data_IF_461176355600
#
_entry.id   IF_461176355600
#
_cell.length_a   1.000
_cell.length_b   1.000
_cell.length_c   1.000
_cell.angle_alpha   90.00
_cell.angle_beta   90.00
_cell.angle_gamma   90.00
#
_symmetry.space_group_name_H-M   'P 1'
#
loop_
_entity.id
_entity.type
_entity.pdbx_description
1 polymer ?
#
# COMPACT_ATOMS: atom_id res chain seq x y z
N UNK A 1 -20.51 9.25 -10.39
CA UNK A 1 -19.34 7.94 -10.18
C UNK A 1 -18.13 8.07 -10.37
N UNK A 2 -17.37 7.83 -9.53
CA UNK A 2 -15.81 7.32 -9.33
C UNK A 2 -15.10 5.68 -9.51
N UNK A 3 -13.22 6.64 -10.17
CA UNK A 3 -12.72 4.91 -10.43
C UNK A 3 -11.76 5.34 -9.60
N UNK A 4 -11.32 5.02 -8.82
CA UNK A 4 -9.99 5.48 -7.71
C UNK A 4 -9.09 4.40 -7.57
N UNK A 5 -7.87 4.56 -7.82
CA UNK A 5 -6.55 4.42 -7.46
C UNK A 5 -5.72 4.96 -6.45
N UNK A 6 -5.54 3.77 -5.70
CA UNK A 6 -3.66 4.87 -4.80
C UNK A 6 -2.55 4.00 -4.69
N UNK A 7 -1.99 4.78 -4.58
CA UNK A 7 -0.47 4.35 -4.76
C UNK A 7 0.42 5.05 -3.52
N UNK A 8 0.81 4.47 -3.35
CA UNK A 8 1.86 4.61 -1.43
C UNK A 8 2.98 3.89 -1.48
N UNK A 9 3.86 4.79 -1.09
CA UNK A 9 4.97 5.25 -1.59
C UNK A 9 5.25 4.65 0.07
N UNK A 10 6.60 3.85 1.00
CA UNK A 10 6.60 4.26 2.32
C UNK A 10 8.54 3.88 2.19
N UNK A 11 8.56 4.67 3.74
CA UNK A 11 9.96 5.08 3.45
C UNK A 11 10.47 5.48 5.05
N UNK A 12 10.84 4.64 5.84
CA UNK A 12 10.75 4.39 7.67
C UNK A 12 9.41 4.72 8.12
N UNK A 13 8.93 5.92 8.95
CA UNK A 13 8.21 5.82 9.57
C UNK A 13 7.04 6.42 8.85
N UNK A 14 7.03 6.88 7.44
CA UNK A 14 6.30 7.65 6.72
C UNK A 14 5.83 7.08 5.67
N UNK A 15 4.23 6.82 5.23
CA UNK A 15 4.05 6.55 3.76
C UNK A 15 3.00 7.94 3.22
N UNK A 16 3.67 8.49 1.89
CA UNK A 16 3.22 9.13 1.39
C UNK A 16 2.50 8.04 -0.04
N UNK A 17 0.76 9.13 -0.27
CA UNK A 17 0.58 8.40 -1.46
C UNK A 17 -0.42 9.45 -2.50
N UNK A 18 -0.40 9.05 -3.56
CA UNK A 18 -1.56 9.63 -3.95
C UNK A 18 -2.59 9.04 -4.17
N UNK A 19 -3.66 9.69 -3.98
CA UNK A 19 -5.63 9.33 -4.65
C UNK A 19 -5.71 10.00 -5.73
N UNK A 20 -6.07 9.00 -6.61
CA UNK A 20 -6.77 9.37 -8.10
C UNK A 20 -7.76 9.26 -8.61
N UNK A 21 -8.48 9.95 -8.70
CA UNK A 21 -9.67 9.71 -10.15
C UNK A 21 -9.19 9.24 -11.45
N UNK A 22 -9.57 8.16 -11.92
CA UNK A 22 -9.14 8.06 -13.17
C UNK A 22 -9.97 8.69 -14.12
N UNK A 23 -11.19 8.73 -13.33
CA UNK A 23 -12.38 9.27 -14.94
C UNK A 23 -11.92 11.00 -14.60
N UNK A 24 -11.88 11.60 -13.30
CA UNK A 24 -11.80 12.99 -13.72
C UNK A 24 -10.18 13.43 -14.25
N UNK A 25 -9.13 12.85 -13.67
CA UNK A 25 -7.75 12.52 -13.88
C UNK A 25 -7.45 13.72 -12.62
N UNK A 26 -7.95 14.01 -11.98
CA UNK A 26 -7.72 14.66 -10.90
C UNK A 26 -7.13 13.56 -9.87
N UNK A 27 -5.81 14.23 -9.12
CA UNK A 27 -5.24 14.03 -8.08
C UNK A 27 -5.41 14.49 -6.76
N UNK A 28 -4.94 13.79 -5.31
CA UNK A 28 -4.63 14.16 -4.18
C UNK A 28 -3.78 13.38 -3.38
N UNK A 29 -2.76 14.30 -2.56
CA UNK A 29 -2.26 13.42 -2.23
C UNK A 29 -2.96 12.84 -0.64
N UNK A 30 -2.04 11.92 -0.20
CA UNK A 30 -2.24 11.33 1.04
C UNK A 30 -0.58 11.10 1.86
N UNK A 31 -0.99 10.97 3.00
CA UNK A 31 0.04 11.06 4.07
C UNK A 31 -0.14 10.59 5.61
N UNK A 32 1.05 9.75 6.41
CA UNK A 32 0.44 9.28 7.03
C UNK A 32 1.86 8.76 7.85
N UNK A 33 2.14 9.35 9.09
CA UNK A 33 3.50 9.40 9.91
C UNK A 33 2.76 7.76 10.92
N UNK A 34 3.35 6.73 10.52
CA UNK A 34 3.31 5.58 12.01
C UNK A 34 4.32 6.16 13.19
N UNK A 35 3.51 5.95 14.27
CA UNK A 35 3.84 6.15 15.48
C UNK A 35 3.91 5.02 16.23
N UNK A 36 4.86 4.51 16.52
CA UNK A 36 5.17 3.10 17.01
C UNK A 36 5.79 3.27 18.67
N UNK A 37 5.04 2.73 19.72
CA UNK A 37 5.70 3.18 21.07
C UNK A 37 6.94 1.99 21.47
N UNK A 38 7.30 1.18 20.22
CA UNK A 38 8.76 0.36 20.80
C UNK A 38 10.33 1.26 20.18
N UNK A 39 10.68 1.04 20.88
CA UNK A 39 12.12 1.55 20.43
C UNK A 39 12.96 1.01 19.34
N UNK A 40 13.43 1.45 18.29
CA UNK A 40 13.73 1.20 16.64
C UNK A 40 12.79 1.43 15.69
N UNK A 41 12.90 1.65 14.29
CA UNK A 41 12.64 1.56 13.16
C UNK A 41 11.45 0.50 13.14
N UNK A 42 9.96 0.91 13.07
CA UNK A 42 9.18 -0.62 12.57
C UNK A 42 9.66 -0.83 11.11
N UNK A 43 9.81 -1.93 10.51
CA UNK A 43 9.73 -2.33 9.64
C UNK A 43 8.76 -1.75 8.48
N UNK A 44 8.74 -1.76 7.07
CA UNK A 44 8.41 -1.63 5.84
C UNK A 44 7.43 -2.05 6.15
N UNK A 45 6.64 -3.10 6.53
CA UNK A 45 5.63 -3.93 6.16
C UNK A 45 4.45 -3.32 7.44
N UNK A 46 5.00 -2.78 8.71
CA UNK A 46 4.51 -2.40 9.71
C UNK A 46 3.74 -0.90 9.35
N UNK A 47 4.71 -0.28 8.79
CA UNK A 47 4.19 1.11 8.47
C UNK A 47 3.66 1.42 6.86
N UNK A 48 3.71 0.67 5.90
CA UNK A 48 2.54 0.42 5.31
C UNK A 48 1.32 0.02 5.32
N UNK A 49 1.54 -0.80 6.24
CA UNK A 49 -0.02 -1.25 7.00
C UNK A 49 -0.71 -0.28 7.68
N UNK A 50 -0.29 0.30 8.52
CA UNK A 50 -0.43 1.32 9.77
C UNK A 50 -1.44 2.48 8.67
N UNK A 51 -0.83 2.63 7.50
CA UNK A 51 -1.08 3.91 6.32
C UNK A 51 -2.41 3.26 5.76
N UNK A 52 -2.51 1.85 5.44
CA UNK A 52 -3.63 1.06 5.33
C UNK A 52 -4.98 1.71 5.35
N UNK A 53 -4.70 0.99 7.02
CA UNK A 53 -5.47 0.81 8.13
C UNK A 53 -6.05 2.84 7.52
N UNK A 54 -5.39 3.17 8.23
CA UNK A 54 -5.67 4.79 8.45
C UNK A 54 -6.61 5.09 7.46
N UNK A 55 -6.08 4.79 6.21
CA UNK A 55 -6.79 5.06 4.38
C UNK A 55 -7.76 4.72 4.27
N UNK A 56 -8.07 3.38 4.98
CA UNK A 56 -9.57 2.64 4.61
C UNK A 56 -10.83 3.18 5.79
N UNK A 57 -10.20 3.36 7.39
CA UNK A 57 -10.77 4.33 7.99
C UNK A 57 -11.33 5.66 7.42
N UNK A 58 -10.80 6.63 6.56
CA UNK A 58 -11.12 7.77 6.49
C UNK A 58 -11.89 7.84 4.53
N UNK A 59 -11.05 6.63 4.44
CA UNK A 59 -11.84 6.60 2.77
C UNK A 59 -13.08 7.02 2.34
N UNK A 60 -13.84 7.95 1.52
CA UNK A 60 -14.84 7.73 0.71
C UNK A 60 -15.09 7.27 0.19
N UNK A 61 -16.27 5.57 0.44
CA UNK A 61 -16.67 4.68 -0.60
C UNK A 61 -17.84 5.08 -1.37
N UNK A 62 -18.72 6.09 -1.16
CA UNK A 62 -19.75 6.84 -1.92
C UNK A 62 -19.20 6.50 -3.47
N UNK A 63 -20.29 6.66 -3.75
CA UNK A 63 -20.35 6.44 -5.49
C UNK A 63 -19.21 5.99 -6.37
N UNK A 64 -18.51 5.17 -5.38
CA UNK A 64 -18.06 4.37 -6.36
C UNK A 64 -18.33 3.48 -7.18
N UNK A 65 -17.52 3.38 -8.26
CA UNK A 65 -18.21 2.27 -9.58
C UNK A 65 -17.37 1.18 -10.20
N UNK A 66 -16.52 1.38 -8.90
CA UNK A 66 -15.18 0.01 -9.02
C UNK A 66 -14.92 0.15 -7.46
N UNK A 67 -14.19 -1.56 -6.76
CA UNK A 67 -13.39 -1.42 -6.00
C UNK A 67 -12.37 0.04 -6.29
N UNK A 68 -11.87 0.57 -4.87
CA UNK A 68 -10.72 1.31 -4.90
C UNK A 68 -9.11 -0.09 -5.31
N UNK A 69 -8.48 0.17 -6.09
CA UNK A 69 -7.17 -0.66 -6.15
C UNK A 69 -6.07 0.58 -5.67
N UNK A 70 -5.38 -0.12 -4.78
CA UNK A 70 -4.84 0.32 -3.86
C UNK A 70 -3.53 -0.39 -4.06
N UNK A 71 -2.49 -0.10 -4.17
CA UNK A 71 -1.32 -0.47 -4.84
C UNK A 71 -0.01 0.37 -3.58
N UNK A 72 0.33 -0.96 -3.27
CA UNK A 72 1.62 -0.94 -2.11
C UNK A 72 2.36 -1.50 -2.00
N UNK A 73 3.47 -2.04 -0.91
CA UNK A 73 4.48 -2.68 -1.15
C UNK A 73 4.51 -4.17 -1.26
N UNK A 74 4.80 -4.84 -2.08
CA UNK A 74 4.97 -6.64 -2.23
C UNK A 74 4.63 -7.11 -0.70
N UNK A 75 5.34 -6.98 0.08
CA UNK A 75 5.72 -7.70 1.58
C UNK A 75 3.87 -7.61 2.17
N UNK A 76 3.05 -6.53 1.71
CA UNK A 76 1.69 -6.42 2.16
C UNK A 76 0.95 -6.71 1.29
N UNK A 77 0.60 -6.63 0.37
CA UNK A 77 -0.22 -6.72 -0.62
C UNK A 77 -0.14 -8.53 -0.60
N UNK A 78 0.81 -9.09 -0.79
CA UNK A 78 0.73 -10.68 -0.88
C UNK A 78 0.40 -11.24 0.23
N UNK A 79 0.76 -10.92 1.47
CA UNK A 79 -0.08 -11.31 2.62
C UNK A 79 -1.81 -11.20 2.46
N UNK A 80 -1.97 -10.29 2.07
CA UNK A 80 -3.44 -9.90 1.46
C UNK A 80 -3.83 -10.64 1.26
N UNK A 81 -3.78 -10.87 -0.16
CA UNK A 81 -3.94 -11.36 -1.25
C UNK A 81 -4.07 -13.09 -1.14
N UNK A 82 -3.11 -13.81 -0.50
CA UNK A 82 -2.60 -15.46 -0.23
C UNK A 82 -3.61 -15.45 1.24
N UNK A 83 -3.81 -14.48 1.82
CA UNK A 83 -4.42 -14.49 3.35
C UNK A 83 -3.45 -15.00 4.14
N UNK A 84 -2.15 -14.90 3.98
CA UNK A 84 -1.52 -15.04 5.19
C UNK A 84 -1.65 -14.74 6.30
N UNK A 85 -2.40 -13.29 6.08
CA UNK A 85 -2.02 -12.45 7.83
C UNK A 85 -3.18 -13.03 8.80
N UNK A 86 -4.21 -13.99 8.04
CA UNK A 86 -4.87 -15.09 9.16
C UNK A 86 -4.62 -15.54 9.43
N UNK A 87 -3.43 -16.64 8.90
CA UNK A 87 -3.01 -17.52 9.91
C UNK A 87 -2.27 -16.68 10.97
N UNK A 88 -1.32 -15.61 10.64
CA UNK A 88 -0.64 -14.92 11.29
C UNK A 88 -1.99 -14.44 12.70
N UNK A 89 -2.80 -14.05 12.96
CA UNK A 89 -4.40 -13.73 13.57
C UNK A 89 -4.50 -14.98 14.26
N UNK A 90 -4.13 -16.16 13.37
CA UNK A 90 -4.72 -17.73 14.54
C UNK A 90 -3.49 -17.73 15.49
N UNK A 91 -2.48 -17.73 14.56
CA UNK A 91 -1.16 -18.57 15.13
C UNK A 91 -0.62 -17.67 16.57
N UNK A 92 -0.78 -16.35 15.98
CA UNK A 92 0.38 -15.60 16.85
C UNK A 92 1.74 -15.64 16.11
N UNK A 93 2.39 -16.74 15.48
CA UNK A 93 3.57 -16.58 14.91
C UNK A 93 3.61 -16.64 13.06
N UNK A 94 4.82 -15.91 12.95
CA UNK A 94 5.30 -15.85 11.51
C UNK A 94 5.71 -17.44 11.03
N UNK A 95 5.95 -17.36 9.23
CA UNK A 95 6.42 -18.77 8.58
C UNK A 95 7.51 -19.13 9.12
N UNK A 96 8.13 -18.31 9.53
CA UNK A 96 9.77 -19.03 10.69
C UNK A 96 9.46 -19.38 12.31
N UNK A 97 8.19 -19.75 12.49
CA UNK A 97 7.92 -19.84 14.36
C UNK A 97 7.74 -19.10 14.90
N UNK A 98 8.48 -17.68 14.65
CA UNK A 98 9.10 -16.71 15.79
C UNK A 98 7.57 -16.10 16.08
N UNK A 99 7.54 -14.82 16.99
CA UNK A 99 5.96 -14.25 17.53
C UNK A 99 6.02 -13.39 16.26
N UNK A 100 5.04 -13.20 16.02
CA UNK A 100 4.62 -11.89 14.90
C UNK A 100 4.66 -10.61 16.42
N UNK A 101 5.12 -9.80 15.68
CA UNK A 101 5.39 -8.20 16.76
C UNK A 101 4.12 -7.74 17.18
N UNK A 102 4.16 -7.10 18.72
CA UNK A 102 2.28 -7.16 18.96
C UNK A 102 1.99 -5.41 18.23
N UNK A 103 2.59 -4.68 17.58
CA UNK A 103 2.28 -3.49 17.11
C UNK A 103 1.78 -4.04 15.64
N UNK A 104 2.27 -4.77 14.71
CA UNK A 104 2.18 -5.20 13.28
C UNK A 104 0.82 -6.48 13.64
N UNK A 105 0.58 -6.97 14.99
CA UNK A 105 -0.49 -7.84 15.33
C UNK A 105 -1.53 -7.02 15.45
N UNK A 106 -1.64 -6.48 16.08
CA UNK A 106 -2.66 -4.76 16.61
C UNK A 106 -2.93 -4.57 14.97
N UNK A 107 -2.39 -4.23 14.37
CA UNK A 107 -2.68 -3.52 12.79
C UNK A 107 -3.20 -4.77 11.87
N UNK A 108 -2.71 -5.54 11.84
CA UNK A 108 -3.77 -6.98 10.77
C UNK A 108 -4.75 -7.01 11.70
N UNK A 109 -5.34 -6.84 12.86
CA UNK A 109 -6.25 -6.93 13.47
C UNK A 109 -7.46 -5.79 13.23
N UNK A 110 -6.79 -5.20 13.37
CA UNK A 110 -7.82 -3.83 12.24
C UNK A 110 -8.08 -3.79 11.42
N UNK A 111 -6.97 -4.49 10.25
CA UNK A 111 -7.08 -4.54 9.23
C UNK A 111 -8.24 -5.56 8.69
N UNK A 112 -8.21 -6.65 9.55
CA UNK A 112 -9.20 -7.73 9.30
C UNK A 112 -10.13 -7.43 9.54
N UNK A 113 -10.87 -6.48 10.53
CA UNK A 113 -11.99 -6.16 11.06
C UNK A 113 -12.35 -4.94 10.31
N UNK A 114 -11.65 -3.98 9.75
CA UNK A 114 -11.79 -3.36 8.24
C UNK A 114 -12.48 -4.30 7.51
N UNK A 115 -11.40 -4.90 6.72
CA UNK A 115 -12.30 -5.95 5.68
C UNK A 115 -13.40 -6.76 5.65
N UNK A 116 -13.90 -7.16 6.96
CA UNK A 116 -14.70 -8.00 7.26
C UNK A 116 -16.14 -6.63 6.60
N UNK A 117 -16.03 -5.45 7.11
CA UNK A 117 -16.38 -4.61 7.05
C UNK A 117 -17.07 -3.96 5.93
N UNK A 118 -15.80 -3.60 5.13
CA UNK A 118 -15.50 -2.42 3.87
C UNK A 118 -14.56 -3.35 2.72
N UNK A 119 -14.33 -4.44 3.02
CA UNK A 119 -13.33 -5.23 1.92
C UNK A 119 -14.17 -5.30 0.61
N UNK A 120 -15.23 -5.30 0.22
CA UNK A 120 -15.88 -5.23 -1.02
C UNK A 120 -15.52 -3.98 -1.84
N UNK A 121 -14.75 -2.62 -1.02
CA UNK A 121 -14.56 -1.71 -1.65
C UNK A 121 -13.05 -1.59 -2.29
N UNK A 122 -12.12 -2.67 -1.59
CA UNK A 122 -10.80 -2.26 -2.15
C UNK A 122 -10.31 -3.36 -2.28
N UNK A 123 -9.03 -3.53 -3.13
CA UNK A 123 -8.60 -4.23 -4.06
C UNK A 123 -7.04 -3.74 -3.79
N UNK A 124 -6.24 -4.97 -3.29
CA UNK A 124 -5.15 -4.73 -2.74
C UNK A 124 -3.75 -5.33 -4.34
N UNK A 125 -3.22 -4.30 -4.49
CA UNK A 125 -2.27 -4.83 -5.51
C UNK A 125 -0.87 -4.51 -5.30
N UNK A 126 0.39 -5.54 -5.61
CA UNK A 126 1.90 -5.43 -5.23
C UNK A 126 2.21 -4.72 -6.00
N UNK A 127 3.30 -3.55 -5.85
CA UNK A 127 4.08 -2.76 -6.68
C UNK A 127 5.04 -3.98 -8.08
N UNK A 128 4.87 -4.81 -7.50
CA UNK A 128 5.17 -6.27 -8.55
C UNK A 128 4.26 -6.63 -9.64
N UNK A 129 3.41 -5.94 -9.47
CA UNK A 129 2.12 -6.18 -10.56
C UNK A 129 2.46 -5.65 -12.49
N UNK A 130 1.80 -7.04 -12.94
CA UNK A 130 2.05 -5.97 -14.38
C UNK A 130 1.63 -4.94 -14.57
N UNK A 131 0.67 -4.07 -13.91
CA UNK A 131 0.46 -3.13 -14.52
C UNK A 131 1.51 -1.67 -14.04
N UNK A 132 1.97 -2.14 -13.19
CA UNK A 132 3.62 -1.54 -12.85
C UNK A 132 5.16 -1.95 -14.14
N UNK A 133 4.92 -3.03 -14.53
CA UNK A 133 5.91 -3.45 -14.91
C UNK A 133 5.68 -3.47 -16.40
N UNK A 134 4.89 -3.45 -17.44
CA UNK A 134 4.99 -2.80 -18.58
C UNK A 134 5.26 -4.36 -19.32
N UNK A 135 4.61 -5.39 -18.98
CA UNK A 135 4.31 -6.34 -20.19
C UNK A 135 3.52 -5.87 -21.27
N UNK A 136 3.90 -6.55 -22.55
CA UNK A 136 3.32 -6.55 -23.66
C UNK A 136 1.76 -6.56 -23.76
N UNK A 137 1.28 -7.68 -22.93
CA UNK A 137 -0.13 -7.70 -23.00
C UNK A 137 -0.78 -6.74 -21.85
N UNK A 138 -0.25 -5.53 -21.40
CA UNK A 138 -1.17 -4.78 -20.92
C UNK A 138 -0.86 -3.56 -21.94
N UNK A 139 -2.31 -2.45 -21.43
CA UNK A 139 -2.26 -1.46 -21.63
C UNK A 139 -1.22 -0.29 -21.73
N UNK A 140 -0.46 -0.22 -22.37
CA UNK A 140 1.12 0.99 -22.04
C UNK A 140 0.27 2.47 -21.18
N UNK A 141 -0.93 2.31 -21.66
CA UNK A 141 -1.66 4.26 -21.13
C UNK A 141 -1.58 3.76 -19.60
N UNK A 142 -1.96 2.73 -19.07
CA UNK A 142 -2.25 2.46 -17.87
C UNK A 142 -1.15 1.90 -17.12
N UNK A 143 -0.26 1.46 -17.77
CA UNK A 143 1.05 1.63 -16.97
C UNK A 143 1.64 3.01 -16.83
N UNK A 144 1.88 3.86 -17.73
CA UNK A 144 2.53 5.42 -17.72
C UNK A 144 1.69 5.72 -16.53
N UNK A 145 0.51 5.76 -16.59
CA UNK A 145 -0.76 6.65 -15.46
C UNK A 145 -0.17 5.80 -14.12
N UNK A 146 -0.09 4.34 -14.05
CA UNK A 146 -0.09 4.35 -12.36
C UNK A 146 1.74 4.64 -11.98
N UNK A 147 2.39 4.65 -13.31
CA UNK A 147 3.88 5.35 -12.39
C UNK A 147 4.48 6.44 -12.52
N UNK A 148 3.81 7.29 -13.29
CA UNK A 148 3.51 8.71 -13.25
C UNK A 148 3.31 9.07 -11.76
N UNK A 149 1.99 8.50 -11.10
CA UNK A 149 1.61 8.71 -9.62
C UNK A 149 2.46 7.85 -9.07
N UNK A 150 3.05 7.20 -8.46
CA UNK A 150 3.78 6.19 -7.79
C UNK A 150 5.12 7.07 -8.05
N UNK A 151 5.51 7.29 -9.07
CA UNK A 151 6.88 7.84 -9.11
C UNK A 151 6.79 9.31 -7.84
N UNK A 152 5.78 10.03 -8.12
CA UNK A 152 5.51 11.14 -7.73
C UNK A 152 5.10 11.00 -6.07
N UNK A 153 4.66 9.93 -5.54
CA UNK A 153 4.46 9.67 -4.20
C UNK A 153 6.34 9.60 -3.77
N UNK A 154 6.62 8.77 -4.18
CA UNK A 154 8.23 8.30 -4.38
C UNK A 154 9.09 9.18 -3.84
N UNK A 155 9.05 10.13 -5.05
CA UNK A 155 9.86 11.39 -5.10
C UNK A 155 9.78 12.48 -3.91
N UNK A 156 8.24 12.89 -3.45
CA UNK A 156 7.67 13.29 -2.30
C UNK A 156 8.18 12.53 -1.05
N UNK A 157 8.45 11.29 -1.18
CA UNK A 157 8.98 10.56 0.46
C UNK A 157 10.25 10.71 0.14
N UNK A 158 11.03 10.29 -0.87
CA UNK A 158 12.39 10.74 -0.67
C UNK A 158 13.02 12.12 -1.02
N UNK A 159 12.45 13.23 -0.91
CA UNK A 159 12.48 14.56 -0.46
C UNK A 159 12.82 14.72 1.14
N UNK A 160 11.71 13.95 2.13
CA UNK A 160 12.02 14.20 3.28
C UNK A 160 12.98 13.33 3.94
N UNK A 161 13.34 11.97 3.14
CA UNK A 161 14.13 11.14 3.18
C UNK A 161 15.11 10.75 2.63
N UNK A 162 16.34 11.69 2.29
CA UNK A 162 16.64 11.83 1.09
C UNK A 162 18.00 10.60 1.10
N UNK A 163 18.22 9.78 2.17
CA UNK A 163 19.07 8.61 2.11
C UNK A 163 18.59 7.69 1.92
N UNK A 164 19.80 6.66 1.54
CA UNK A 164 18.82 5.42 0.46
C UNK A 164 19.15 5.65 -0.82
N UNK A 165 17.95 4.13 -1.73
CA UNK A 165 17.94 4.40 -2.81
C UNK A 165 16.96 6.02 -2.92
N UNK A 166 17.17 5.98 -4.38
CA UNK A 166 16.47 7.32 -4.68
C UNK A 166 15.46 6.54 -5.86
N UNK A 167 14.90 5.47 -5.56
CA UNK A 167 14.11 4.55 -6.77
C UNK A 167 13.85 3.90 -5.45
N UNK A 168 12.52 3.00 -5.45
CA UNK A 168 11.78 2.17 -4.99
C UNK A 168 12.94 1.03 -5.00
N UNK A 169 12.91 0.48 -4.08
CA UNK A 169 13.52 -1.23 -4.00
C UNK A 169 13.04 -1.80 -5.07
N UNK A 170 14.06 -2.78 -5.11
CA UNK A 170 13.99 -4.02 -5.94
C UNK A 170 11.99 -5.01 -6.06
N UNK A 171 10.95 -4.26 -5.30
CA UNK A 171 9.99 -4.71 -5.47
C UNK A 171 9.57 -4.27 -6.69
N UNK A 172 9.85 -3.10 -7.11
CA UNK A 172 9.34 -2.37 -8.28
C UNK A 172 10.35 -2.34 -9.54
N UNK A 173 10.93 -2.77 -9.59
CA UNK A 173 11.75 -2.88 -11.21
C UNK A 173 11.04 -2.10 -12.06
N UNK A 174 10.61 -1.10 -12.07
CA UNK A 174 10.02 -0.59 -12.90
C UNK A 174 11.12 -0.30 -13.92
N UNK A 175 11.05 -0.20 -14.72
CA UNK A 175 12.06 0.45 -16.01
C UNK A 175 11.58 1.31 -16.40
N UNK A 176 12.21 2.73 -16.98
CA UNK A 176 11.86 3.59 -17.88
C UNK A 176 11.67 3.22 -19.50
#
# INVERSE_FOLDING_TARGET
MSVKRVFLATKKDLTIGAVCDVKTKQASSYKHNHVTTQQGLAGSREVALSAIVNLMKGFDTKELEAPVQVFCVSSVADMINNQSYKYWLISGKKNDGTDVDANEMKLWKEFHKLMSKNGMYFIFKSLNDANFRGTPKFNQAEIKYNKFYYDWAWSAIHKIYPQGPATPDMDFGIVE
#
